data_IF_310500933647
#
_entry.id   IF_310500933647
#
_cell.length_a   1.000
_cell.length_b   1.000
_cell.length_c   1.000
_cell.angle_alpha   90.00
_cell.angle_beta   90.00
_cell.angle_gamma   90.00
#
_symmetry.space_group_name_H-M   'P 1'
#
loop_
_entity.id
_entity.type
_entity.pdbx_description
1 polymer ?
#
# COMPACT_ATOMS: atom_id res chain seq x y z
N UNK A 1 24.84 -1.17 -13.82
CA UNK A 1 26.46 -0.28 -13.08
C UNK A 1 27.31 -1.05 -14.08
N UNK A 2 28.10 0.00 -15.14
CA UNK A 2 28.96 -0.35 -15.85
C UNK A 2 30.29 -0.75 -15.39
N UNK A 3 30.31 0.05 -14.23
CA UNK A 3 31.55 -0.62 -13.47
C UNK A 3 31.59 -1.89 -12.87
N UNK A 4 30.72 -2.01 -12.15
CA UNK A 4 30.52 -3.57 -11.64
C UNK A 4 30.07 -4.53 -12.65
N UNK A 5 29.85 -4.59 -13.75
CA UNK A 5 29.29 -5.04 -14.68
C UNK A 5 27.90 -6.20 -13.75
N UNK A 6 27.02 -5.12 -13.32
CA UNK A 6 26.01 -5.86 -12.69
C UNK A 6 24.97 -4.94 -12.85
N UNK A 7 23.46 -5.34 -13.25
CA UNK A 7 22.43 -4.58 -13.04
C UNK A 7 22.11 -4.56 -11.68
N UNK A 8 21.21 -3.87 -11.51
CA UNK A 8 20.27 -3.51 -10.75
C UNK A 8 18.64 -3.18 -11.27
N UNK A 9 17.20 -3.57 -10.29
CA UNK A 9 16.06 -3.29 -10.77
C UNK A 9 15.78 -2.25 -10.37
N UNK A 10 15.10 -1.54 -11.03
CA UNK A 10 14.16 -0.28 -10.84
C UNK A 10 12.81 -0.25 -11.49
N UNK A 11 11.87 0.43 -10.90
CA UNK A 11 10.86 0.65 -10.94
C UNK A 11 10.27 2.14 -11.70
N UNK A 12 11.17 2.93 -11.12
CA UNK A 12 10.41 4.30 -11.21
C UNK A 12 11.76 4.72 -12.30
N UNK A 13 12.77 5.81 -11.77
CA UNK A 13 13.78 6.18 -12.50
C UNK A 13 15.23 5.52 -12.08
N UNK A 14 15.91 5.41 -13.46
CA UNK A 14 16.98 4.85 -13.46
C UNK A 14 18.70 4.95 -12.32
N UNK A 15 17.93 5.91 -11.70
CA UNK A 15 18.65 6.19 -10.49
C UNK A 15 18.59 6.08 -9.27
N UNK A 16 17.17 5.49 -9.31
CA UNK A 16 16.46 4.95 -8.08
C UNK A 16 16.70 2.90 -7.92
N UNK A 17 17.23 2.96 -7.57
CA UNK A 17 17.53 0.89 -7.41
C UNK A 17 16.62 0.38 -6.08
N UNK A 18 15.36 -0.48 -6.59
CA UNK A 18 14.66 -0.77 -5.93
C UNK A 18 15.36 -1.73 -4.87
N UNK A 19 14.90 -1.50 -3.40
CA UNK A 19 15.48 -2.52 -2.33
C UNK A 19 14.53 -3.82 -3.12
N UNK A 20 15.64 -4.92 -2.51
CA UNK A 20 15.18 -6.32 -2.07
C UNK A 20 14.82 -6.69 -1.41
N UNK A 21 13.30 -6.48 -1.27
CA UNK A 21 12.74 -7.22 -0.15
C UNK A 21 12.35 -8.87 0.42
N UNK A 22 13.02 -9.80 -1.14
CA UNK A 22 13.16 -10.98 -0.86
C UNK A 22 14.48 -10.91 0.14
N UNK A 23 15.12 -10.71 0.31
CA UNK A 23 16.21 -10.55 1.00
C UNK A 23 16.03 -9.77 2.95
N UNK A 24 15.78 -11.11 3.73
CA UNK A 24 15.37 -10.72 5.20
C UNK A 24 16.10 -9.51 5.94
N UNK A 25 17.33 -9.06 5.48
CA UNK A 25 18.16 -8.21 5.91
C UNK A 25 17.57 -6.57 5.55
N UNK A 26 17.34 -6.55 4.58
CA UNK A 26 16.39 -5.61 3.84
C UNK A 26 15.19 -5.33 4.57
N UNK A 27 14.18 -6.14 5.07
CA UNK A 27 13.06 -6.02 5.78
C UNK A 27 13.60 -5.87 6.89
N UNK A 28 14.51 -6.33 7.70
CA UNK A 28 14.67 -6.06 8.96
C UNK A 28 14.83 -4.65 9.46
N UNK A 29 16.09 -4.24 8.34
CA UNK A 29 16.59 -2.79 8.29
C UNK A 29 15.72 -1.65 7.95
N UNK A 30 14.55 -1.94 7.15
CA UNK A 30 13.27 -1.57 7.26
C UNK A 30 12.87 -1.21 8.33
N UNK A 31 12.47 -2.17 9.16
CA UNK A 31 11.33 -2.44 10.49
C UNK A 31 12.43 -1.52 11.43
N UNK A 32 14.00 -1.17 11.30
CA UNK A 32 14.58 -0.39 12.09
C UNK A 32 14.39 0.53 11.54
N UNK A 33 14.15 1.11 10.83
CA UNK A 33 14.17 2.68 10.23
C UNK A 33 12.61 2.84 10.69
N UNK A 34 11.38 2.31 10.99
CA UNK A 34 10.29 2.52 11.21
C UNK A 34 10.30 2.52 12.30
N UNK A 35 11.11 1.60 13.34
CA UNK A 35 11.53 2.38 14.85
C UNK A 35 11.71 3.42 15.13
N UNK A 36 12.88 3.30 14.25
CA UNK A 36 13.93 4.54 14.79
C UNK A 36 12.76 5.82 14.98
N UNK A 37 11.98 6.32 14.01
CA UNK A 37 11.34 7.26 13.93
C UNK A 37 10.01 7.32 14.74
N UNK A 38 9.35 5.83 14.91
CA UNK A 38 8.44 5.39 16.14
C UNK A 38 8.48 5.44 17.24
N UNK A 39 9.64 5.48 17.98
CA UNK A 39 10.60 5.96 19.05
C UNK A 39 10.92 7.52 19.45
N UNK A 40 10.84 8.37 18.17
CA UNK A 40 10.99 9.31 18.19
C UNK A 40 9.47 10.55 18.61
N UNK A 41 8.52 9.68 18.39
CA UNK A 41 7.33 10.49 18.68
C UNK A 41 6.73 10.60 17.60
N UNK A 42 6.63 10.35 16.00
CA UNK A 42 5.71 9.95 15.18
C UNK A 42 4.99 9.71 14.75
N UNK A 43 3.96 9.81 15.09
CA UNK A 43 2.47 9.14 14.88
C UNK A 43 1.75 8.29 14.12
N UNK A 44 2.66 8.70 12.73
CA UNK A 44 2.26 8.05 11.71
C UNK A 44 3.26 7.66 10.59
N UNK A 45 3.45 6.75 9.49
CA UNK A 45 4.44 6.12 8.59
C UNK A 45 3.82 6.29 7.41
N UNK A 46 3.80 6.93 6.40
CA UNK A 46 3.26 6.85 5.29
C UNK A 46 4.51 5.83 4.36
N UNK A 47 3.97 4.54 3.74
CA UNK A 47 4.73 3.65 3.01
C UNK A 47 4.50 3.85 1.61
N UNK A 48 5.49 4.45 1.09
CA UNK A 48 5.69 5.08 -0.64
C UNK A 48 5.37 3.80 -1.16
N UNK A 49 5.26 3.71 -2.54
CA UNK A 49 4.88 2.99 -3.58
C UNK A 49 4.75 1.59 -2.90
N UNK A 50 3.80 1.08 -2.04
CA UNK A 50 3.56 -0.20 -1.34
C UNK A 50 3.49 -1.10 -2.38
N UNK A 51 2.85 -0.85 -3.45
CA UNK A 51 2.68 -1.87 -4.48
C UNK A 51 3.63 -3.08 -5.18
N UNK A 52 4.47 -2.00 -4.89
CA UNK A 52 5.91 -2.63 -5.57
C UNK A 52 6.74 -2.97 -4.94
N UNK A 53 6.49 -3.55 -3.78
CA UNK A 53 7.89 -4.00 -2.97
C UNK A 53 8.87 -5.52 -3.57
N UNK A 54 7.61 -6.18 -4.54
CA UNK A 54 8.53 -7.65 -4.88
C UNK A 54 8.39 -7.52 -6.28
N UNK A 55 9.26 -8.46 -7.01
CA UNK A 55 9.02 -8.38 -8.27
C UNK A 55 9.16 -9.59 -8.15
N UNK A 56 8.16 -10.66 -9.56
CA UNK A 56 8.06 -12.06 -10.01
C UNK A 56 7.80 -11.84 -11.36
N UNK A 57 8.99 -12.98 -12.00
CA UNK A 57 8.56 -12.90 -12.99
C UNK A 57 7.02 -13.72 -13.40
N UNK A 58 6.74 -13.41 -15.07
CA UNK A 58 5.45 -13.38 -15.31
C UNK A 58 4.01 -12.40 -14.80
N UNK A 59 4.34 -11.91 -13.74
CA UNK A 59 3.47 -10.74 -13.25
C UNK A 59 3.64 -8.98 -13.68
N UNK A 60 3.27 -8.19 -13.22
CA UNK A 60 3.03 -6.64 -13.34
C UNK A 60 3.78 -6.33 -12.43
N UNK A 61 4.27 -6.98 -11.12
CA UNK A 61 4.81 -7.04 -10.33
C UNK A 61 3.58 -5.92 -8.57
N UNK A 62 2.76 -5.88 -9.36
CA UNK A 62 1.89 -5.33 -8.37
C UNK A 62 0.40 -6.25 -7.22
N UNK A 63 0.36 -5.63 -6.06
CA UNK A 63 -0.38 -6.38 -5.46
C UNK A 63 -0.36 -8.02 -4.72
N UNK A 64 1.17 -8.26 -4.92
CA UNK A 64 1.56 -9.84 -4.84
C UNK A 64 1.30 -9.96 -3.19
N UNK A 65 1.47 -11.11 -3.21
CA UNK A 65 1.19 -12.18 -1.49
C UNK A 65 2.34 -11.71 -0.56
N UNK A 66 3.79 -11.71 -1.33
CA UNK A 66 4.70 -11.21 -0.36
C UNK A 66 4.62 -10.08 -0.02
N UNK A 67 4.03 -9.07 -0.81
CA UNK A 67 3.68 -7.80 -0.46
C UNK A 67 2.71 -7.68 0.61
N UNK A 68 1.30 -8.29 0.99
CA UNK A 68 0.81 -8.03 1.39
C UNK A 68 1.15 -8.86 3.09
N UNK A 69 1.53 -10.26 2.53
CA UNK A 69 2.38 -10.46 4.11
C UNK A 69 3.28 -9.83 4.73
N UNK A 70 4.60 -9.12 3.95
CA UNK A 70 5.18 -8.00 4.66
C UNK A 70 4.20 -7.02 5.17
N UNK A 71 3.32 -6.41 4.48
CA UNK A 71 2.83 -5.46 4.95
C UNK A 71 1.89 -6.06 6.74
N UNK A 72 1.55 -7.00 7.03
CA UNK A 72 1.23 -7.98 8.05
C UNK A 72 2.57 -7.93 9.04
N UNK A 73 3.41 -7.92 8.59
CA UNK A 73 4.60 -8.13 9.18
C UNK A 73 4.99 -6.50 10.21
N UNK A 74 5.10 -5.68 8.80
CA UNK A 74 5.07 -4.39 9.91
C UNK A 74 4.36 -4.32 10.66
N UNK A 75 2.79 -4.20 10.40
CA UNK A 75 1.64 -4.37 11.19
C UNK A 75 1.73 -4.64 13.05
N UNK A 76 1.83 -5.87 12.60
CA UNK A 76 1.90 -7.19 13.96
C UNK A 76 3.19 -6.27 14.68
N UNK A 77 4.56 -5.73 13.74
CA UNK A 77 5.42 -5.07 14.67
C UNK A 77 4.75 -3.82 15.56
N UNK A 78 3.96 -2.85 14.38
CA UNK A 78 3.45 -1.92 15.04
C UNK A 78 2.85 -1.78 16.46
N UNK A 79 1.43 -2.83 15.91
CA UNK A 79 0.81 -3.23 17.46
C UNK A 79 1.03 -3.69 18.41
N UNK A 80 2.15 -4.62 18.23
CA UNK A 80 3.24 -5.35 19.21
C UNK A 80 3.73 -3.74 20.43
N UNK A 81 4.32 -3.40 19.53
CA UNK A 81 5.11 -2.31 20.59
C UNK A 81 5.33 -1.02 20.77
N UNK A 82 3.83 -0.16 20.18
CA UNK A 82 3.53 1.54 19.95
C UNK A 82 2.03 0.62 20.10
N UNK A 83 1.32 2.37 20.91
CA UNK A 83 0.05 2.45 20.95
C UNK A 83 -0.36 3.98 20.22
N UNK A 84 -1.45 3.93 19.46
CA UNK A 84 -2.02 4.92 18.44
C UNK A 84 -1.01 5.25 17.54
N UNK A 85 -0.25 4.44 17.26
CA UNK A 85 0.31 4.87 15.82
C UNK A 85 -0.24 3.85 14.35
N UNK A 86 -0.07 5.01 13.21
CA UNK A 86 -0.69 4.67 12.16
C UNK A 86 0.33 4.27 10.75
N UNK A 87 -0.19 3.19 9.76
CA UNK A 87 0.85 3.18 8.72
C UNK A 87 -0.59 3.71 7.33
N UNK A 88 0.20 4.09 7.22
CA UNK A 88 -0.85 4.62 5.43
C UNK A 88 -0.02 4.38 4.09
N UNK A 89 -0.69 3.49 3.56
CA UNK A 89 -0.40 3.15 1.71
C UNK A 89 -0.34 3.83 1.07
N UNK A 90 0.75 4.25 0.33
CA UNK A 90 0.54 5.22 -1.08
C UNK A 90 0.75 3.71 -2.24
N UNK A 91 -1.32 3.44 -2.56
CA UNK A 91 -1.30 2.40 -3.27
C UNK A 91 -1.75 2.91 -4.30
N UNK A 92 -1.37 3.58 -5.26
CA UNK A 92 -1.99 4.21 -6.46
C UNK A 92 -2.88 3.08 -7.42
N UNK A 93 -3.95 2.82 -6.92
CA UNK A 93 -4.77 1.36 -7.35
C UNK A 93 -6.18 2.17 -7.86
N UNK A 94 -6.76 1.19 -8.36
CA UNK A 94 -8.21 1.41 -8.49
C UNK A 94 -8.99 0.41 -7.33
N UNK A 95 -9.95 1.82 -6.62
CA UNK A 95 -10.48 1.67 -5.10
C UNK A 95 -10.91 0.21 -5.12
N UNK A 96 -11.22 -0.79 -5.93
CA UNK A 96 -11.40 -2.24 -5.81
C UNK A 96 -10.24 -2.95 -5.16
N UNK A 97 -9.18 -2.55 -5.51
CA UNK A 97 -7.78 -3.37 -5.34
C UNK A 97 -7.03 -2.66 -4.27
N UNK A 98 -7.56 -0.84 -3.87
CA UNK A 98 -6.56 -0.30 -2.69
C UNK A 98 -7.07 -1.28 -1.11
N UNK A 99 -8.27 -1.12 -1.14
CA UNK A 99 -9.11 -1.87 -0.24
C UNK A 99 -7.70 -3.03 0.56
N UNK A 100 -7.27 -4.07 -1.10
CA UNK A 100 -6.68 -5.18 0.13
C UNK A 100 -6.00 -4.86 0.82
N UNK A 101 -5.15 -3.51 1.18
CA UNK A 101 -4.26 -2.91 1.53
C UNK A 101 -4.61 -2.67 3.14
N UNK A 102 -5.51 -2.74 3.28
CA UNK A 102 -5.87 -3.00 5.17
C UNK A 102 -6.51 -4.71 5.39
N UNK A 103 -6.25 -5.29 4.50
CA UNK A 103 -6.20 -6.65 4.76
C UNK A 103 -7.91 -7.44 5.50
N UNK A 104 -6.87 -7.97 6.74
CA UNK A 104 -8.58 -7.76 7.63
C UNK A 104 -8.31 -6.72 8.83
N UNK A 105 -7.96 -6.32 8.69
CA UNK A 105 -7.41 -5.10 9.81
C UNK A 105 -6.02 -5.49 10.42
N UNK A 106 -5.50 -6.06 9.54
CA UNK A 106 -4.17 -6.65 10.22
C UNK A 106 -2.97 -5.89 9.19
N UNK A 107 -2.93 -4.99 8.21
CA UNK A 107 -2.36 -4.37 7.23
C UNK A 107 -2.66 -3.01 7.57
N UNK A 108 -2.14 -1.98 6.37
CA UNK A 108 -2.41 -0.65 6.35
C UNK A 108 -3.42 -0.35 7.33
N UNK A 109 -3.26 0.83 8.59
CA UNK A 109 -4.58 1.25 9.00
C UNK A 109 -5.67 2.49 7.67
N UNK A 110 -4.70 3.13 6.71
CA UNK A 110 -5.29 4.22 6.10
C UNK A 110 -4.21 3.95 4.54
N UNK A 111 -5.08 4.41 3.51
CA UNK A 111 -4.73 4.43 2.25
C UNK A 111 -5.05 5.82 1.64
N UNK A 112 -4.13 6.36 0.77
CA UNK A 112 -4.74 7.10 -0.28
C UNK A 112 -5.82 6.91 -1.41
N UNK A 113 -6.84 7.69 -1.57
CA UNK A 113 -8.16 7.70 -2.16
C UNK A 113 -7.24 8.12 -3.19
N UNK A 114 -6.46 7.98 -4.05
CA UNK A 114 -6.32 8.87 -5.32
C UNK A 114 -7.21 8.83 -6.60
N UNK A 115 -8.80 7.96 -7.07
CA UNK A 115 -9.32 8.46 -8.02
C UNK A 115 -10.17 9.57 -7.50
N UNK A 116 -10.15 10.12 -5.95
CA UNK A 116 -10.71 10.90 -5.58
C UNK A 116 -10.29 12.45 -6.37
N UNK A 117 -9.25 13.27 -6.18
CA UNK A 117 -8.71 14.28 -6.79
C UNK A 117 -8.75 14.24 -8.11
N UNK A 118 -8.44 13.71 -9.04
CA UNK A 118 -9.25 13.77 -10.23
C UNK A 118 -10.58 13.99 -10.49
N UNK A 119 -11.55 13.73 -9.40
CA UNK A 119 -13.01 13.14 -10.20
C UNK A 119 -13.42 15.03 -9.21
N UNK A 120 -12.76 15.13 -8.17
CA UNK A 120 -12.95 16.76 -7.17
C UNK A 120 -12.89 17.80 -8.57
N UNK A 121 -11.44 17.38 -9.19
CA UNK A 121 -11.14 18.98 -9.95
C UNK A 121 -12.14 18.64 -11.30
N UNK A 122 -12.46 17.46 -11.95
CA UNK A 122 -13.90 17.59 -13.08
C UNK A 122 -14.79 18.08 -12.70
N UNK A 123 -15.40 16.81 -11.13
CA UNK A 123 -16.77 18.19 -10.65
C UNK A 123 -17.00 19.44 -10.60
N UNK A 124 -15.56 19.92 -10.02
CA UNK A 124 -15.83 21.71 -10.27
C UNK A 124 -14.99 22.41 -11.87
N UNK A 125 -13.98 21.61 -12.62
CA UNK A 125 -14.47 22.26 -13.68
C UNK A 125 -15.47 21.99 -14.95
N UNK A 126 -16.41 21.02 -15.07
CA UNK A 126 -17.82 20.98 -15.41
C UNK A 126 -19.05 21.33 -14.69
N UNK A 127 -18.81 21.66 -13.67
CA UNK A 127 -19.47 22.49 -12.53
C UNK A 127 -20.64 21.12 -12.92
N UNK A 128 -20.58 20.24 -12.13
CA UNK A 128 -21.11 19.21 -12.31
C UNK A 128 -20.92 17.80 -11.26
N UNK A 129 -21.68 17.57 -10.09
CA UNK A 129 -21.26 17.25 -9.02
C UNK A 129 -21.17 15.27 -9.62
N UNK A 130 -21.60 15.12 -10.61
CA UNK A 130 -21.51 14.02 -11.07
C UNK A 130 -20.43 12.88 -10.98
N UNK A 131 -19.32 13.25 -11.84
CA UNK A 131 -17.78 12.81 -11.09
C UNK A 131 -17.17 12.14 -9.86
N UNK A 132 -17.80 13.23 -8.36
CA UNK A 132 -17.60 12.94 -7.39
C UNK A 132 -18.78 12.14 -6.54
N UNK A 133 -20.37 12.56 -7.02
CA UNK A 133 -20.93 11.34 -6.29
C UNK A 133 -20.47 9.96 -6.96
N UNK A 134 -20.16 9.70 -8.82
CA UNK A 134 -20.20 8.63 -8.57
C UNK A 134 -18.72 8.10 -8.13
N UNK A 135 -17.88 8.23 -7.91
CA UNK A 135 -16.77 7.75 -6.91
C UNK A 135 -16.75 7.49 -5.87
N UNK A 136 -17.50 8.20 -4.87
CA UNK A 136 -17.74 8.27 -3.57
C UNK A 136 -19.10 6.77 -3.50
N UNK A 137 -20.20 6.92 -4.54
CA UNK A 137 -20.80 5.53 -4.38
C UNK A 137 -19.69 4.23 -4.68
N UNK A 138 -19.44 4.22 -5.28
CA UNK A 138 -17.83 3.20 -5.58
C UNK A 138 -17.83 2.72 -4.39
N UNK A 139 -16.85 3.65 -3.69
CA UNK A 139 -16.18 3.60 -3.16
C UNK A 139 -17.24 3.17 -1.40
N UNK A 140 -18.53 3.52 -1.31
CA UNK A 140 -19.15 2.49 -0.36
C UNK A 140 -19.92 1.47 -0.69
N UNK A 141 -19.79 1.00 -2.24
CA UNK A 141 -19.78 -0.48 -2.53
C UNK A 141 -19.24 -1.32 -2.20
N UNK A 142 -17.69 -1.33 -2.36
CA UNK A 142 -16.68 -1.39 -2.05
C UNK A 142 -16.90 -1.97 -0.38
N UNK A 143 -16.88 -0.87 0.46
CA UNK A 143 -16.79 -0.95 1.91
C UNK A 143 -18.02 -2.35 2.52
N UNK A 144 -19.01 -2.09 1.77
CA UNK A 144 -20.20 -3.16 1.85
C UNK A 144 -19.33 -4.46 1.53
N UNK A 145 -19.07 -4.70 0.51
CA UNK A 145 -18.72 -6.07 -0.44
C UNK A 145 -17.63 -6.61 1.21
N UNK A 146 -16.68 -5.93 1.76
CA UNK A 146 -16.06 -5.99 2.86
C UNK A 146 -16.62 -6.71 3.72
N UNK A 147 -16.98 -5.51 3.94
CA UNK A 147 -18.23 -6.10 5.46
C UNK A 147 -19.38 -7.21 5.60
N UNK A 148 -19.20 -7.91 4.14
CA UNK A 148 -20.51 -8.76 3.93
C UNK A 148 -19.38 -10.10 4.41
N UNK A 149 -19.76 -10.56 5.38
CA UNK A 149 -19.04 -12.28 5.46
C UNK A 149 -18.86 -12.98 4.19
N UNK A 150 -17.77 -13.52 4.06
CA UNK A 150 -16.91 -14.31 2.74
C UNK A 150 -17.70 -15.53 3.06
N UNK A 151 -18.79 -16.30 2.68
CA UNK A 151 -19.24 -17.61 2.60
C UNK A 151 -18.03 -18.40 2.33
N UNK A 152 -17.61 -19.39 3.48
CA UNK A 152 -16.96 -20.38 3.51
C UNK A 152 -17.18 -21.19 2.16
N UNK A 153 -16.00 -21.35 1.09
CA UNK A 153 -16.10 -22.44 -0.45
C UNK A 153 -16.10 -23.60 0.61
N UNK A 154 -17.27 -24.47 0.53
CA UNK A 154 -16.80 -25.51 1.14
C UNK A 154 -16.24 -26.42 0.14
N UNK A 155 -15.05 -27.04 0.57
CA UNK A 155 -14.73 -27.78 -0.12
C UNK A 155 -14.79 -29.22 -1.06
#
# INVERSE_FOLDING_TARGET
DHEAGQYFWHRFFSHQPDLNFDNPEVRRAMIESLRFWLDRGVDGIRLDAVPYLFERDGTNGENLPETHAYLRELRAHVDANYEGRMLLAEANQWPEDAVAYFGQGDECHMAFHFPLMPRLFMALHLEDRFPLADILALQAKNRKREAAPKEKKRA
#
